data_IF_376381198498
#
_entry.id   IF_376381198498
#
_cell.length_a   1.000
_cell.length_b   1.000
_cell.length_c   1.000
_cell.angle_alpha   90.00
_cell.angle_beta   90.00
_cell.angle_gamma   90.00
#
_symmetry.space_group_name_H-M   'P 1'
#
loop_
_entity.id
_entity.type
_entity.pdbx_description
1 polymer ?
#
# COMPACT_ATOMS: atom_id res chain seq x y z
N UNK A 1 2.98 2.94 25.66
CA UNK A 1 4.28 2.06 25.70
C UNK A 1 3.84 1.44 24.04
N UNK A 2 4.27 2.40 22.74
CA UNK A 2 3.41 1.99 21.81
C UNK A 2 4.17 1.03 20.65
N UNK A 3 4.20 -0.25 21.14
CA UNK A 3 4.57 -1.09 20.55
C UNK A 3 4.77 -1.24 19.15
N UNK A 4 6.11 -0.94 18.60
CA UNK A 4 6.30 -0.69 17.24
C UNK A 4 6.49 -1.52 16.52
N UNK A 5 5.18 -2.90 16.36
CA UNK A 5 5.92 -3.59 15.25
C UNK A 5 5.92 -3.70 13.99
N UNK A 6 7.02 -4.00 13.10
CA UNK A 6 7.55 -3.71 12.10
C UNK A 6 6.50 -4.06 10.89
N UNK A 7 5.38 -4.52 11.23
CA UNK A 7 4.50 -5.02 9.94
C UNK A 7 3.62 -3.60 10.28
N UNK A 8 3.14 -3.21 11.06
CA UNK A 8 1.92 -1.95 11.08
C UNK A 8 2.88 -1.09 10.85
N UNK A 9 4.32 -0.63 11.20
CA UNK A 9 5.10 0.39 10.44
C UNK A 9 5.34 0.68 8.76
N UNK A 10 5.13 -0.84 8.20
CA UNK A 10 5.05 -0.83 7.53
C UNK A 10 4.43 -0.48 6.13
N UNK A 11 2.63 -1.51 7.08
CA UNK A 11 1.18 -0.87 6.66
C UNK A 11 1.15 0.56 6.41
N UNK A 12 1.62 1.42 7.65
CA UNK A 12 1.19 2.66 7.43
C UNK A 12 2.70 2.91 6.65
N UNK A 13 3.45 3.15 5.94
CA UNK A 13 4.67 3.79 4.76
C UNK A 13 3.95 3.39 3.84
N UNK A 14 3.59 2.49 3.59
CA UNK A 14 3.07 1.83 2.32
C UNK A 14 1.66 2.82 2.06
N UNK A 15 0.43 2.48 2.82
CA UNK A 15 -0.38 3.51 2.98
C UNK A 15 -0.42 4.59 2.75
N UNK A 16 0.60 5.30 3.01
CA UNK A 16 1.20 6.61 2.94
C UNK A 16 1.70 7.21 1.59
N UNK A 17 2.23 6.60 1.10
CA UNK A 17 2.25 6.40 -0.59
C UNK A 17 1.12 6.66 -1.37
N UNK A 18 0.08 6.23 -0.84
CA UNK A 18 -1.34 5.65 -1.36
C UNK A 18 -1.94 4.78 -2.03
N UNK A 19 -3.27 4.55 -2.37
CA UNK A 19 -4.02 3.78 -2.94
C UNK A 19 -2.96 2.35 -4.05
N UNK A 20 -2.66 3.26 -4.87
CA UNK A 20 -2.26 2.85 -6.01
C UNK A 20 -0.48 2.02 -5.57
N UNK A 21 0.09 2.50 -5.30
CA UNK A 21 1.04 2.23 -4.60
C UNK A 21 1.23 0.72 -3.33
N UNK A 22 -0.16 1.06 -2.69
CA UNK A 22 -0.41 -0.59 -2.01
C UNK A 22 -0.69 -1.62 -2.51
N UNK A 23 -1.44 -1.16 -4.08
CA UNK A 23 -2.07 -2.19 -5.02
C UNK A 23 -1.24 -2.87 -5.76
N UNK A 24 -0.35 -1.92 -6.18
CA UNK A 24 1.27 -2.67 -6.68
C UNK A 24 1.72 -3.72 -5.67
N UNK A 25 2.18 -3.06 -4.30
CA UNK A 25 3.02 -4.02 -3.61
C UNK A 25 2.07 -5.02 -2.81
N UNK A 26 0.50 -5.18 -2.75
CA UNK A 26 0.10 -6.37 -2.48
C UNK A 26 0.38 -7.39 -3.99
N UNK A 27 -0.40 -6.51 -5.06
CA UNK A 27 -0.06 -7.58 -6.53
C UNK A 27 1.83 -8.36 -6.32
N UNK A 28 2.31 -7.67 -6.21
CA UNK A 28 4.21 -7.79 -5.86
C UNK A 28 4.06 -9.22 -4.56
N UNK A 29 3.80 -9.00 -3.49
CA UNK A 29 3.34 -9.88 -2.76
C UNK A 29 2.93 -11.16 -3.28
N UNK A 30 1.68 -10.70 -3.76
CA UNK A 30 0.85 -12.58 -4.16
C UNK A 30 1.77 -12.69 -5.20
N UNK A 31 2.18 -12.38 -6.12
CA UNK A 31 3.40 -13.32 -7.08
C UNK A 31 4.86 -13.87 -6.56
N UNK A 32 4.74 -13.21 -5.00
CA UNK A 32 5.87 -13.76 -4.53
C UNK A 32 7.53 -12.85 -5.36
N UNK A 33 7.20 -11.61 -5.73
CA UNK A 33 8.10 -10.82 -5.97
C UNK A 33 8.47 -9.69 -4.59
N UNK A 34 10.51 -9.94 -4.94
CA UNK A 34 10.67 -9.22 -3.81
C UNK A 34 10.31 -7.57 -4.12
N UNK A 35 9.90 -7.22 -2.68
CA UNK A 35 9.55 -5.59 -2.55
C UNK A 35 10.73 -5.21 -1.57
N UNK A 36 11.70 -4.34 -1.94
CA UNK A 36 12.86 -3.78 -1.36
C UNK A 36 12.59 -3.29 0.10
N UNK A 37 10.93 -2.57 0.40
CA UNK A 37 10.48 -1.59 1.26
C UNK A 37 10.31 -2.93 2.04
N UNK A 38 10.37 -4.19 1.87
CA UNK A 38 9.54 -5.51 2.79
C UNK A 38 10.61 -6.64 2.97
N UNK A 39 11.62 -5.97 2.50
CA UNK A 39 12.72 -6.99 2.38
C UNK A 39 13.81 -7.21 3.44
N UNK A 40 13.56 -6.24 4.81
CA UNK A 40 13.59 -6.13 5.63
C UNK A 40 13.03 -7.58 6.77
N UNK A 41 11.69 -7.29 6.40
CA UNK A 41 10.67 -8.48 7.03
C UNK A 41 10.72 -9.85 6.60
N UNK A 42 10.69 -10.70 7.67
CA UNK A 42 10.70 -12.29 7.49
C UNK A 42 9.34 -12.48 6.03
N UNK A 43 9.44 -13.88 6.17
CA UNK A 43 8.47 -14.11 4.87
C UNK A 43 6.69 -14.16 6.13
N UNK A 44 7.24 -14.32 7.10
CA UNK A 44 5.89 -14.70 7.95
C UNK A 44 5.22 -12.91 7.88
N UNK A 45 5.98 -12.57 8.41
CA UNK A 45 5.67 -10.71 8.55
C UNK A 45 5.33 -10.21 7.30
N UNK A 46 6.21 -10.62 5.81
CA UNK A 46 5.54 -9.96 4.70
C UNK A 46 4.20 -11.07 4.33
N UNK A 47 3.49 -11.89 4.81
CA UNK A 47 2.63 -12.35 4.70
C UNK A 47 1.33 -11.57 5.36
N UNK A 48 2.14 -11.39 6.51
CA UNK A 48 1.04 -10.49 7.60
C UNK A 48 0.81 -9.10 6.95
N UNK A 49 1.77 -8.32 6.37
CA UNK A 49 1.15 -6.98 5.86
C UNK A 49 0.55 -7.47 4.76
N UNK A 50 0.46 -8.41 3.82
CA UNK A 50 0.15 -8.88 2.89
C UNK A 50 -1.70 -8.95 3.24
N UNK A 51 -1.45 -9.06 4.54
CA UNK A 51 -2.79 -9.88 4.60
C UNK A 51 -3.73 -8.51 5.22
N UNK A 52 -3.14 -7.55 6.05
CA UNK A 52 -3.15 -6.52 6.61
C UNK A 52 -3.96 -5.18 5.32
N UNK A 53 -3.02 -5.08 4.64
CA UNK A 53 -3.15 -4.16 3.46
C UNK A 53 -4.46 -4.50 2.03
N UNK A 54 -4.84 -5.91 2.54
CA UNK A 54 -5.64 -6.42 2.11
C UNK A 54 -7.21 -6.22 2.75
N UNK A 55 -6.89 -6.26 3.90
CA UNK A 55 -7.80 -5.85 4.96
C UNK A 55 -8.55 -4.40 4.87
N UNK A 56 -7.47 -3.89 4.66
CA UNK A 56 -7.82 -2.40 4.54
C UNK A 56 -8.45 -2.10 3.80
N UNK A 57 -8.02 -2.50 2.57
CA UNK A 57 -8.52 -2.47 0.56
C UNK A 57 -9.89 -2.71 0.89
N UNK A 58 -9.97 -3.88 1.52
CA UNK A 58 -11.40 -4.88 1.60
C UNK A 58 -12.37 -3.64 2.07
N UNK A 59 -12.19 -2.68 2.96
CA UNK A 59 -13.64 -1.80 3.34
C UNK A 59 -13.92 -0.75 2.27
N UNK A 60 -12.52 -0.41 1.13
CA UNK A 60 -13.14 0.19 -0.20
C UNK A 60 -13.44 -0.25 -1.17
N UNK A 61 -13.05 -1.82 -1.10
CA UNK A 61 -13.68 -2.70 -1.99
C UNK A 61 -15.11 -2.51 -2.00
N UNK A 62 -15.60 -2.97 -0.97
CA UNK A 62 -17.09 -3.00 -0.74
C UNK A 62 -17.94 -1.74 -0.89
N UNK A 63 -17.31 -0.53 -1.31
CA UNK A 63 -18.19 0.36 -1.72
C UNK A 63 -17.96 1.05 -3.46
N UNK A 64 -17.34 0.32 -3.65
CA UNK A 64 -17.02 0.57 -5.17
C UNK A 64 -17.42 -0.72 -6.58
N UNK A 65 -18.23 -1.59 -6.16
CA UNK A 65 -18.83 -2.29 -7.03
C UNK A 65 -19.23 -1.46 -8.46
N UNK A 66 -18.90 0.01 -8.75
CA UNK A 66 -18.94 0.74 -9.83
C UNK A 66 -17.96 1.24 -10.00
N UNK A 67 -16.63 1.11 -10.39
CA UNK A 67 -15.80 1.37 -11.55
C UNK A 67 -14.20 1.00 -11.87
N UNK A 68 -14.11 1.10 -12.96
CA UNK A 68 -12.27 0.77 -13.56
C UNK A 68 -11.99 1.89 -13.38
N UNK A 69 -10.50 2.23 -12.26
CA UNK A 69 -9.50 2.95 -12.97
C UNK A 69 -10.38 4.73 -12.59
N UNK A 70 -9.50 5.13 -11.39
CA UNK A 70 -8.71 6.22 -11.80
C UNK A 70 -7.75 6.56 -10.57
N UNK A 71 -6.43 6.44 -11.11
CA UNK A 71 -5.78 7.70 -10.57
C UNK A 71 -5.28 8.56 -11.17
N UNK A 72 -6.32 9.64 -10.64
CA UNK A 72 -6.36 11.19 -11.24
C UNK A 72 -5.12 11.76 -10.29
N UNK A 73 -3.62 11.63 -10.86
CA UNK A 73 -2.88 12.30 -10.79
C UNK A 73 -3.42 13.87 -10.50
N UNK A 74 -3.92 14.43 -9.16
CA UNK A 74 -3.76 15.50 -8.81
C UNK A 74 -2.05 15.50 -8.01
N UNK A 75 -1.34 15.94 -8.92
CA UNK A 75 -0.27 16.66 -8.45
C UNK A 75 -0.52 18.60 -8.04
N UNK A 76 -0.75 18.41 -7.06
CA UNK A 76 -0.35 19.92 -6.31
C UNK A 76 0.97 20.05 -6.37
N UNK A 77 1.22 20.93 -7.53
CA UNK A 77 2.74 21.49 -7.63
C UNK A 77 2.60 22.89 -8.77
N UNK A 78 2.78 24.11 -7.30
CA UNK A 78 3.07 25.49 -7.74
C UNK A 78 4.33 25.56 -8.74
N UNK A 79 3.90 26.81 -9.41
CA UNK A 79 4.31 27.47 -10.03
C UNK A 79 5.79 27.05 -10.72
N UNK A 80 5.74 27.78 -11.94
CA UNK A 80 7.22 28.65 -12.84
C UNK A 80 6.71 29.02 -14.04
N UNK A 81 6.88 30.28 -14.17
CA UNK A 81 7.36 31.20 -15.61
C UNK A 81 6.95 31.12 -16.75
N UNK A 82 6.05 31.91 -17.60
CA UNK A 82 6.48 32.65 -18.04
C UNK A 82 5.45 34.11 -18.33
#
# INVERSE_FOLDING_TARGET
MTTTHPVETAVEDLCRQGCAEVYRTIHRLEKRQPVDALAHLSRFEQKQVLSELKSIMAVYDARDADTPSVCGIRSLGREAHY
#
